data_IF_354674023855
#
_entry.id   IF_354674023855
#
_cell.length_a   1.000
_cell.length_b   1.000
_cell.length_c   1.000
_cell.angle_alpha   90.00
_cell.angle_beta   90.00
_cell.angle_gamma   90.00
#
_symmetry.space_group_name_H-M   'P 1'
#
loop_
_entity.id
_entity.type
_entity.pdbx_description
1 polymer ?
#
# COMPACT_ATOMS: atom_id res chain seq x y z
N UNK A 1 12.64 26.13 20.93
CA UNK A 1 12.16 25.24 21.23
C UNK A 1 12.13 24.34 19.85
N UNK A 2 12.90 23.12 19.74
CA UNK A 2 12.62 22.06 18.67
C UNK A 2 11.44 21.80 18.85
N UNK A 3 10.62 21.89 18.29
CA UNK A 3 9.47 20.93 17.65
C UNK A 3 9.61 19.63 17.54
N UNK A 4 9.51 18.93 18.23
CA UNK A 4 9.65 17.27 18.27
C UNK A 4 9.17 16.93 17.15
N UNK A 5 9.93 16.01 15.93
CA UNK A 5 9.07 15.87 15.00
C UNK A 5 7.84 14.71 15.37
N UNK A 6 7.12 14.97 14.28
CA UNK A 6 5.55 14.20 14.56
C UNK A 6 5.53 12.81 15.62
N UNK A 7 6.64 12.23 14.45
CA UNK A 7 6.44 10.45 14.83
C UNK A 7 7.30 10.29 16.54
N UNK A 8 8.01 10.85 16.80
CA UNK A 8 8.53 11.13 17.88
C UNK A 8 7.56 11.21 18.90
N UNK A 9 6.49 12.50 18.94
CA UNK A 9 5.63 12.79 19.78
C UNK A 9 4.43 11.45 19.84
N UNK A 10 3.97 11.60 18.55
CA UNK A 10 3.44 9.77 18.57
C UNK A 10 3.91 8.65 19.16
N UNK A 11 5.13 8.33 19.53
CA UNK A 11 5.90 7.34 19.66
C UNK A 11 5.50 8.09 21.49
N UNK A 12 6.17 8.98 22.07
CA UNK A 12 6.18 9.40 23.44
C UNK A 12 5.09 8.76 24.11
N UNK A 13 3.80 9.33 23.18
CA UNK A 13 2.42 9.12 24.12
C UNK A 13 1.33 7.74 23.80
N UNK A 14 2.54 6.84 23.17
CA UNK A 14 2.54 5.43 22.70
C UNK A 14 1.40 5.31 22.20
N UNK A 15 0.79 6.23 21.13
CA UNK A 15 -0.60 6.10 20.38
C UNK A 15 -0.79 4.85 19.76
N UNK A 16 -1.91 4.23 19.58
CA UNK A 16 -2.13 3.07 19.01
C UNK A 16 -2.19 3.03 17.52
N UNK A 17 -1.29 2.35 16.88
CA UNK A 17 -1.53 1.59 15.15
C UNK A 17 -2.61 1.27 14.77
N UNK A 18 -3.19 0.28 15.39
CA UNK A 18 -4.39 -0.10 14.95
C UNK A 18 -5.67 0.70 14.36
N UNK A 19 -6.26 0.55 13.58
CA UNK A 19 -6.94 1.21 12.86
C UNK A 19 -6.91 2.43 12.56
N UNK A 20 -5.55 2.81 11.87
CA UNK A 20 -4.87 4.13 10.95
C UNK A 20 -4.63 3.60 10.38
N UNK A 21 -4.63 2.64 9.33
CA UNK A 21 -3.99 2.40 8.41
C UNK A 21 -4.88 3.52 7.18
N UNK A 22 -4.47 4.43 6.38
CA UNK A 22 -5.29 4.76 5.03
C UNK A 22 -6.39 3.83 4.53
N UNK A 23 -7.80 3.99 4.13
CA UNK A 23 -8.59 2.87 3.29
C UNK A 23 -9.18 3.23 1.92
N UNK A 24 -8.64 1.71 1.44
CA UNK A 24 -8.36 1.87 -0.03
C UNK A 24 -8.69 0.31 -0.33
N UNK A 25 -9.53 0.24 -1.13
CA UNK A 25 -10.18 -1.02 -2.09
C UNK A 25 -8.73 -1.11 -3.40
N UNK A 26 -8.80 -0.09 -3.86
CA UNK A 26 -7.66 -0.56 -5.22
C UNK A 26 -6.37 0.53 -4.89
N UNK A 27 -5.33 0.12 -5.32
CA UNK A 27 -3.62 1.36 -5.78
C UNK A 27 -3.54 1.05 -7.09
N UNK A 28 -3.45 2.21 -7.43
CA UNK A 28 -2.27 2.43 -8.73
C UNK A 28 -1.56 3.66 -7.96
N UNK A 29 0.05 2.50 -8.19
CA UNK A 29 1.20 3.46 -8.23
C UNK A 29 1.87 3.57 -9.31
N UNK A 30 2.54 5.07 -10.20
CA UNK A 30 3.28 4.87 -11.08
C UNK A 30 4.26 5.56 -10.97
N UNK A 31 5.42 4.69 -11.67
CA UNK A 31 6.96 4.91 -11.79
C UNK A 31 7.14 6.05 -11.79
N UNK A 32 8.02 7.08 -10.69
CA UNK A 32 8.13 8.47 -11.18
C UNK A 32 9.71 9.06 -10.41
N UNK A 33 10.93 9.18 -10.88
CA UNK A 33 11.99 9.50 -10.59
C UNK A 33 12.29 10.76 -9.63
N UNK A 34 11.07 11.55 -9.22
CA UNK A 34 11.24 12.53 -8.00
C UNK A 34 11.90 13.33 -8.44
N UNK A 35 12.13 14.32 -7.63
CA UNK A 35 11.24 14.05 -6.13
C UNK A 35 9.89 14.97 -6.27
N UNK A 36 9.34 14.37 -5.01
CA UNK A 36 7.64 14.38 -4.85
C UNK A 36 7.50 15.54 -3.55
N UNK A 37 6.49 16.68 -4.65
CA UNK A 37 6.26 17.85 -3.70
C UNK A 37 5.74 17.36 -2.65
N UNK A 38 4.64 18.42 -1.83
CA UNK A 38 3.59 18.20 -1.06
C UNK A 38 2.48 17.24 -1.17
N UNK A 39 1.92 17.53 -2.31
CA UNK A 39 0.97 16.83 -3.18
C UNK A 39 2.13 15.57 -4.51
N UNK A 40 1.79 14.83 -4.65
CA UNK A 40 2.96 14.05 -5.17
C UNK A 40 2.56 14.01 -6.91
N UNK A 41 1.05 13.97 -6.75
CA UNK A 41 0.73 14.23 -8.16
C UNK A 41 0.68 15.35 -8.51
N UNK A 42 0.33 16.47 -8.16
CA UNK A 42 -0.05 17.89 -8.66
C UNK A 42 1.31 18.50 -9.13
N UNK A 43 2.25 18.13 -7.88
CA UNK A 43 3.41 18.55 -8.07
C UNK A 43 4.78 18.07 -9.06
N UNK A 44 4.26 16.78 -9.19
CA UNK A 44 5.14 15.64 -10.40
C UNK A 44 5.25 16.50 -11.79
N UNK A 45 6.31 16.27 -12.13
CA UNK A 45 6.59 16.23 -13.87
C UNK A 45 5.37 15.05 -14.89
N UNK A 46 5.15 14.52 -14.52
CA UNK A 46 4.07 13.71 -14.82
C UNK A 46 3.44 14.73 -16.14
N UNK A 47 2.81 14.10 -17.41
CA UNK A 47 2.21 14.68 -18.29
C UNK A 47 0.67 14.90 -17.81
N UNK A 48 0.08 16.07 -18.53
CA UNK A 48 -1.24 17.17 -18.18
C UNK A 48 -2.36 15.75 -17.92
N UNK A 49 -2.20 15.05 -18.49
CA UNK A 49 -3.58 13.80 -19.25
C UNK A 49 -3.64 13.25 -18.06
N UNK A 50 -2.12 11.87 -17.65
CA UNK A 50 -1.87 11.44 -16.49
C UNK A 50 -2.32 12.44 -15.08
N UNK A 51 -1.50 13.36 -15.08
CA UNK A 51 -2.15 13.89 -13.65
C UNK A 51 -3.86 14.37 -13.13
N UNK A 52 -4.50 14.43 -14.33
CA UNK A 52 -5.93 14.47 -14.53
C UNK A 52 -6.32 13.19 -14.17
N UNK A 53 -6.27 12.64 -15.08
CA UNK A 53 -6.42 11.00 -14.68
C UNK A 53 -6.54 10.30 -13.26
N UNK A 54 -5.24 10.36 -12.13
CA UNK A 54 -5.23 10.54 -11.40
C UNK A 54 -5.49 10.91 -10.36
N UNK A 55 -6.12 12.62 -10.63
CA UNK A 55 -7.02 13.43 -9.29
C UNK A 55 -8.11 12.68 -9.79
N UNK A 56 -8.55 12.09 -10.66
CA UNK A 56 -9.89 11.68 -10.87
C UNK A 56 -10.26 10.00 -10.17
N UNK A 57 -8.93 9.47 -10.13
CA UNK A 57 -9.32 7.94 -9.80
C UNK A 57 -9.07 8.20 -8.34
N UNK A 58 -8.24 9.53 -7.36
CA UNK A 58 -7.92 10.00 -6.20
C UNK A 58 -9.57 9.91 -5.42
N UNK A 59 -9.78 10.94 -6.52
CA UNK A 59 -11.85 11.49 -5.73
C UNK A 59 -12.56 10.38 -5.51
N UNK A 60 -12.43 9.12 -6.75
CA UNK A 60 -12.98 7.91 -6.61
C UNK A 60 -12.67 7.22 -5.56
N UNK A 61 -11.84 7.18 -4.41
CA UNK A 61 -11.02 7.15 -3.50
C UNK A 61 -9.91 5.91 -3.69
N UNK A 62 -9.55 5.59 -5.02
CA UNK A 62 -8.28 4.70 -4.93
C UNK A 62 -7.10 5.47 -4.54
N UNK A 63 -6.31 4.41 -3.75
CA UNK A 63 -5.46 4.76 -3.05
C UNK A 63 -4.04 5.27 -4.38
N UNK A 64 -3.70 6.40 -4.59
CA UNK A 64 -2.55 6.93 -5.46
C UNK A 64 -1.15 7.07 -5.16
N UNK A 65 0.12 6.62 -5.72
CA UNK A 65 0.94 6.68 -5.19
C UNK A 65 2.27 6.79 -6.26
N UNK A 66 2.53 7.68 -6.06
CA UNK A 66 4.28 7.94 -6.95
C UNK A 66 5.54 6.74 -6.08
N UNK A 67 5.98 6.25 -7.23
CA UNK A 67 6.79 5.28 -6.70
C UNK A 67 7.76 4.88 -7.49
N UNK A 68 9.36 4.45 -7.01
CA UNK A 68 9.99 4.00 -8.12
C UNK A 68 10.65 2.85 -6.91
N UNK A 69 11.44 1.55 -7.92
CA UNK A 69 11.68 0.56 -7.78
C UNK A 69 12.94 0.70 -6.73
N UNK A 70 14.06 -0.12 -5.71
CA UNK A 70 15.24 0.81 -5.09
C UNK A 70 16.52 -0.14 -6.23
N UNK A 71 15.69 -1.03 -7.14
CA UNK A 71 16.89 -1.62 -7.82
C UNK A 71 16.93 -1.08 -9.51
N UNK A 72 17.63 0.35 -9.56
CA UNK A 72 17.68 1.12 -10.54
C UNK A 72 18.88 0.31 -11.69
N UNK A 73 19.07 -0.49 -11.46
CA UNK A 73 19.71 -1.55 -12.59
C UNK A 73 19.20 -2.41 -13.39
N UNK A 74 18.05 -2.37 -13.57
CA UNK A 74 16.97 -2.88 -14.52
C UNK A 74 16.40 -1.82 -15.16
N UNK A 75 17.00 -1.96 -16.93
CA UNK A 75 16.43 -0.95 -17.21
C UNK A 75 14.42 -1.00 -17.79
N UNK A 76 13.55 -0.30 -17.89
CA UNK A 76 12.36 -0.62 -18.55
C UNK A 76 11.88 0.63 -20.00
N UNK A 77 10.96 0.41 -20.47
CA UNK A 77 10.31 0.59 -22.15
C UNK A 77 10.03 1.60 -21.68
N UNK A 78 9.52 2.15 -19.87
CA UNK A 78 9.21 2.87 -19.94
C UNK A 78 8.21 3.17 -18.62
N UNK A 79 7.69 4.10 -17.85
CA UNK A 79 7.01 4.16 -16.76
C UNK A 79 6.41 2.64 -16.24
N UNK A 80 7.13 2.40 -14.89
CA UNK A 80 5.98 1.22 -14.77
C UNK A 80 4.87 1.11 -14.26
N UNK A 81 4.03 0.34 -13.95
CA UNK A 81 2.44 1.07 -13.17
C UNK A 81 2.42 -0.55 -12.55
N UNK A 82 1.61 -0.08 -11.41
CA UNK A 82 1.11 -1.18 -10.51
C UNK A 82 -0.73 -0.57 -10.33
N UNK A 83 -1.09 -2.02 -10.51
CA UNK A 83 -2.51 -1.59 -10.23
C UNK A 83 -2.59 -3.26 -9.03
N UNK A 84 -3.83 -2.92 -8.14
CA UNK A 84 -3.65 -3.67 -7.25
C UNK A 84 -4.85 -3.58 -6.46
N UNK A 85 -5.84 -4.67 -6.24
CA UNK A 85 -6.95 -5.21 -5.51
C UNK A 85 -6.80 -5.77 -4.13
N UNK A 86 -6.88 -4.98 -2.59
CA UNK A 86 -6.65 -4.98 -1.89
C UNK A 86 -7.62 -6.04 -0.60
N UNK A 87 -8.57 -6.30 -1.38
CA UNK A 87 -9.48 -7.29 -0.74
C UNK A 87 -9.30 -8.61 -0.38
N UNK A 88 -9.63 -8.98 0.90
CA UNK A 88 -9.68 -10.53 1.02
C UNK A 88 -9.98 -11.30 0.55
N UNK A 89 -9.56 -12.47 -0.15
CA UNK A 89 -10.35 -13.41 -0.97
C UNK A 89 -10.35 -13.51 -2.00
N UNK A 90 -9.41 -11.78 -2.68
CA UNK A 90 -9.65 -11.86 -3.78
C UNK A 90 -8.55 -10.55 -3.92
N UNK A 91 -7.43 -11.03 -3.77
CA UNK A 91 -5.69 -9.94 -3.54
C UNK A 91 -5.57 -10.20 -4.99
N UNK A 92 -5.12 -9.21 -5.92
CA UNK A 92 -4.94 -9.11 -7.26
C UNK A 92 -3.83 -7.89 -7.34
N UNK A 93 -2.40 -7.99 -8.20
CA UNK A 93 -1.70 -6.99 -8.59
C UNK A 93 -1.56 -7.72 -9.98
N UNK A 94 -1.79 -6.26 -10.35
CA UNK A 94 -1.18 -6.16 -12.22
C UNK A 94 0.05 -5.32 -12.27
N UNK A 95 1.29 -5.70 -12.81
CA UNK A 95 1.94 -4.97 -13.29
C UNK A 95 2.59 -4.75 -14.62
N UNK A 96 2.96 -3.64 -15.34
CA UNK A 96 2.70 -3.59 -16.27
C UNK A 96 4.32 -1.95 -16.63
N UNK A 97 4.56 -1.75 -17.99
CA UNK A 97 5.21 -0.64 -18.43
C UNK A 97 4.04 0.19 -19.31
N UNK A 98 4.43 1.43 -19.09
CA UNK A 98 3.56 2.14 -20.07
C UNK A 98 4.62 2.80 -21.08
N UNK A 99 4.20 3.06 -21.91
CA UNK A 99 4.85 3.84 -23.49
C UNK A 99 4.46 5.41 -23.45
N UNK A 100 3.11 5.14 -23.03
CA UNK A 100 2.04 6.48 -22.54
C UNK A 100 1.36 6.57 -21.72
N UNK A 101 1.91 7.39 -20.65
CA UNK A 101 1.01 7.45 -19.65
C UNK A 101 -0.60 8.31 -19.37
N UNK A 102 -0.93 8.97 -20.90
CA UNK A 102 -2.26 8.75 -21.20
C UNK A 102 -3.07 8.45 -21.48
N UNK A 103 -2.86 7.24 -21.16
CA UNK A 103 -3.34 5.81 -21.36
C UNK A 103 -4.25 5.42 -20.13
N UNK A 104 -3.70 5.95 -18.93
CA UNK A 104 -4.74 6.41 -17.70
C UNK A 104 -6.05 6.96 -17.89
N UNK A 105 -5.74 7.60 -18.63
CA UNK A 105 -7.35 8.35 -19.01
C UNK A 105 -8.49 7.55 -19.55
N UNK A 106 -8.19 6.00 -19.90
CA UNK A 106 -9.16 4.83 -20.37
C UNK A 106 -9.52 4.18 -18.71
N UNK A 107 -9.30 4.47 -17.70
CA UNK A 107 -9.68 3.38 -17.06
C UNK A 107 -10.75 4.52 -16.18
N UNK A 108 -11.45 3.65 -16.14
CA UNK A 108 -12.74 4.03 -15.16
C UNK A 108 -12.32 4.04 -13.55
N UNK A 109 -12.77 5.34 -13.30
CA UNK A 109 -12.35 5.25 -11.66
C UNK A 109 -13.33 4.43 -10.79
N UNK A 110 -14.84 4.68 -11.39
CA UNK A 110 -15.74 3.91 -10.77
C UNK A 110 -15.87 2.15 -10.70
N UNK A 111 -14.90 1.74 -11.95
CA UNK A 111 -14.77 0.53 -11.84
C UNK A 111 -13.42 -0.26 -10.89
N UNK A 112 -12.19 0.67 -11.12
CA UNK A 112 -11.38 0.21 -9.73
C UNK A 112 -11.82 0.76 -8.69
N UNK A 113 -12.65 1.75 -7.72
CA UNK A 113 -13.47 1.88 -6.94
C UNK A 113 -13.90 0.87 -6.15
N UNK A 114 -14.77 -0.13 -7.31
CA UNK A 114 -15.26 -1.23 -7.04
C UNK A 114 -14.97 -2.77 -6.97
N UNK A 115 -13.12 -2.43 -7.44
CA UNK A 115 -12.14 -3.46 -7.45
C UNK A 115 -11.75 -3.87 -9.07
N UNK A 116 -12.48 -3.96 -9.41
CA UNK A 116 -11.94 -4.09 -11.24
C UNK A 116 -10.92 -3.75 -11.59
N UNK A 117 -9.65 -4.15 -11.87
CA UNK A 117 -8.46 -3.81 -12.31
C UNK A 117 -8.47 -4.12 -13.81
N UNK A 118 -7.99 -3.10 -14.65
CA UNK A 118 -7.96 -2.70 -16.09
C UNK A 118 -7.09 -3.67 -16.42
N UNK A 119 -7.11 -4.45 -17.58
CA UNK A 119 -6.50 -5.21 -18.27
C UNK A 119 -5.11 -4.80 -18.44
N UNK A 120 -4.70 -4.25 -17.88
CA UNK A 120 -3.21 -3.98 -18.27
C UNK A 120 -1.60 -4.64 -17.35
N UNK A 121 -0.36 -4.78 -18.21
CA UNK A 121 0.52 -5.75 -18.07
C UNK A 121 -0.08 -7.08 -17.97
N UNK A 122 0.77 -7.51 -16.50
CA UNK A 122 0.75 -9.13 -16.30
C UNK A 122 0.29 -8.88 -14.74
N UNK A 123 -0.46 -10.15 -14.71
CA UNK A 123 -1.18 -10.66 -13.46
C UNK A 123 0.44 -10.90 -12.51
N UNK A 124 0.91 -10.63 -11.32
CA UNK A 124 2.28 -10.50 -10.47
C UNK A 124 1.65 -11.48 -9.33
N UNK A 125 2.52 -12.43 -8.79
CA UNK A 125 1.76 -13.66 -7.88
C UNK A 125 3.32 -12.77 -6.43
N UNK A 126 3.98 -12.23 -6.84
CA UNK A 126 4.93 -12.06 -5.72
C UNK A 126 4.18 -10.14 -5.21
N UNK A 127 5.10 -10.40 -4.21
CA UNK A 127 4.05 -8.92 -3.21
C UNK A 127 5.12 -8.07 -3.61
N UNK A 128 4.91 -6.43 -3.61
CA UNK A 128 5.63 -5.61 -4.05
C UNK A 128 5.30 -4.72 -2.11
N UNK A 129 6.62 -4.42 -1.43
CA UNK A 129 6.64 -3.40 -0.87
C UNK A 129 7.04 -2.34 -0.89
N UNK A 130 6.63 -1.67 -0.67
CA UNK A 130 6.02 -0.05 -0.54
C UNK A 130 6.63 0.82 0.22
N UNK A 131 7.86 1.41 0.83
CA UNK A 131 8.25 2.28 1.94
C UNK A 131 8.30 3.93 1.40
N UNK A 132 7.51 4.64 1.74
CA UNK A 132 6.95 5.97 2.21
C UNK A 132 8.70 6.61 2.32
N UNK A 133 9.36 7.81 1.54
CA UNK A 133 10.45 8.55 1.63
C UNK A 133 10.30 10.13 1.44
N UNK A 134 8.56 10.44 1.47
CA UNK A 134 8.14 11.44 1.01
C UNK A 134 8.56 12.89 2.54
N UNK A 135 9.54 13.89 2.45
CA UNK A 135 10.12 14.64 3.47
C UNK A 135 9.12 16.11 2.93
N UNK A 136 8.27 16.26 2.23
CA UNK A 136 7.47 17.66 1.86
C UNK A 136 6.46 17.86 2.68
N UNK A 137 5.63 16.73 3.37
CA UNK A 137 4.81 17.19 4.14
C UNK A 137 5.58 17.45 5.29
N UNK A 138 6.27 16.60 5.83
CA UNK A 138 6.87 16.22 7.36
C UNK A 138 7.92 15.40 6.87
N UNK A 139 9.53 15.83 7.44
CA UNK A 139 10.41 15.26 7.10
C UNK A 139 10.95 13.47 8.05
N UNK A 140 9.85 12.94 8.90
CA UNK A 140 9.77 11.94 9.73
C UNK A 140 9.71 10.40 8.46
N UNK A 141 9.16 10.61 7.92
CA UNK A 141 9.11 9.85 6.50
C UNK A 141 10.80 9.52 5.56
N UNK A 142 11.42 10.56 5.44
CA UNK A 142 11.96 10.24 4.69
C UNK A 142 13.05 9.99 5.39
N UNK A 143 13.42 11.02 6.85
CA UNK A 143 14.64 10.04 7.61
C UNK A 143 14.17 8.83 7.68
N UNK A 144 13.12 8.40 8.85
CA UNK A 144 13.36 6.53 9.51
C UNK A 144 12.47 5.81 7.93
N UNK A 145 12.21 6.45 6.98
CA UNK A 145 11.60 5.48 5.90
C UNK A 145 13.09 5.17 4.87
N UNK A 146 13.98 6.25 4.97
CA UNK A 146 15.15 5.64 3.87
C UNK A 146 16.14 4.52 4.86
N UNK A 147 16.42 5.13 6.25
CA UNK A 147 16.84 3.70 6.92
C UNK A 147 16.37 2.52 6.78
N UNK A 148 14.84 2.72 6.94
CA UNK A 148 14.47 1.02 6.57
C UNK A 148 14.74 0.76 4.93
N UNK A 149 14.72 1.10 4.42
CA UNK A 149 14.65 0.77 2.65
C UNK A 149 16.40 0.71 2.63
N UNK A 150 17.27 1.06 3.02
CA UNK A 150 18.58 0.94 3.44
C UNK A 150 18.83 -0.71 4.27
N UNK A 151 18.28 -0.90 4.95
CA UNK A 151 17.84 -1.98 5.18
C UNK A 151 17.09 -3.10 4.43
N UNK A 152 16.39 -2.94 4.30
CA UNK A 152 15.52 -4.07 3.37
C UNK A 152 16.59 -4.12 1.82
N UNK A 153 17.50 -2.71 1.35
CA UNK A 153 18.16 -3.19 0.70
C UNK A 153 19.24 -4.16 0.46
N UNK A 154 19.69 -4.15 1.49
CA UNK A 154 20.74 -5.36 2.41
C UNK A 154 20.12 -6.27 2.63
N UNK A 155 18.94 -6.69 3.02
CA UNK A 155 18.23 -7.74 3.53
C UNK A 155 17.88 -8.45 2.06
N UNK A 156 17.32 -7.89 0.95
CA UNK A 156 16.77 -8.71 -0.56
C UNK A 156 18.01 -9.20 -1.18
N UNK A 157 17.27 -10.43 -1.51
CA UNK A 157 18.08 -11.30 -3.20
C UNK A 157 17.98 -10.34 -4.04
N UNK A 158 18.81 -10.98 -5.13
CA UNK A 158 18.85 -9.54 -6.47
C UNK A 158 17.49 -9.16 -6.80
N UNK A 159 16.50 -10.64 -6.70
CA UNK A 159 15.35 -10.58 -7.59
C UNK A 159 14.58 -10.04 -6.48
N UNK A 160 14.88 -9.84 -4.86
CA UNK A 160 13.86 -9.55 -4.21
C UNK A 160 14.00 -7.91 -4.17
N UNK A 161 14.89 -7.25 -4.91
CA UNK A 161 15.47 -5.52 -4.66
C UNK A 161 14.02 -5.33 -5.89
N UNK A 162 13.61 -5.66 -6.55
CA UNK A 162 12.85 -5.62 -7.75
C UNK A 162 11.74 -5.21 -7.22
N UNK A 163 11.13 -6.21 -5.94
CA UNK A 163 9.75 -5.60 -5.71
C UNK A 163 9.61 -4.80 -4.24
N UNK A 164 11.14 -4.30 -4.15
CA UNK A 164 11.07 -3.14 -2.83
C UNK A 164 10.89 -1.55 -3.91
N UNK A 165 10.44 -0.95 -3.07
CA UNK A 165 9.60 0.56 -3.59
C UNK A 165 9.72 1.32 -2.81
N UNK A 166 10.81 2.42 -3.02
CA UNK A 166 9.95 3.82 -2.40
C UNK A 166 9.15 4.53 -3.30
N UNK A 167 8.08 5.38 -2.55
CA UNK A 167 7.06 5.97 -2.53
C UNK A 167 6.95 7.81 -2.10
N UNK A 168 5.69 8.21 -2.88
CA UNK A 168 4.99 9.11 -1.87
C UNK A 168 4.51 8.72 -0.58
N UNK A 169 3.86 10.02 -0.12
CA UNK A 169 3.28 9.78 0.88
C UNK A 169 1.65 8.86 0.92
N UNK A 170 2.03 7.45 1.39
CA UNK A 170 0.75 6.92 1.99
C UNK A 170 -0.12 7.28 2.66
N UNK A 171 0.09 8.23 3.81
CA UNK A 171 -0.23 8.73 4.84
C UNK A 171 0.07 8.35 6.74
N UNK A 172 -0.19 9.31 7.46
CA UNK A 172 0.36 8.85 8.78
C UNK A 172 1.73 8.68 9.15
N UNK A 173 2.42 9.96 8.49
CA UNK A 173 3.30 10.71 8.84
C UNK A 173 3.97 10.45 10.25
N UNK A 174 2.70 10.20 11.42
CA UNK A 174 3.21 10.22 12.91
C UNK A 174 3.54 9.00 13.40
N UNK A 175 3.53 8.14 12.36
CA UNK A 175 3.54 6.41 12.57
C UNK A 175 4.98 6.02 11.99
N UNK A 176 5.65 7.35 11.27
CA UNK A 176 6.89 7.01 10.62
C UNK A 176 7.65 5.94 10.59
N UNK A 177 8.54 4.87 10.04
CA UNK A 177 8.56 5.23 8.58
C UNK A 177 7.13 4.28 8.53
N UNK A 178 6.45 4.32 7.10
CA UNK A 178 5.03 3.87 6.99
C UNK A 178 5.29 2.87 5.54
N UNK A 179 5.15 2.03 5.96
CA UNK A 179 5.34 0.66 4.60
C UNK A 179 3.85 0.46 4.03
N UNK A 180 3.37 -0.26 2.84
CA UNK A 180 2.42 -0.46 2.32
C UNK A 180 2.72 -2.05 1.69
N UNK A 181 2.27 -3.27 1.59
CA UNK A 181 2.40 -4.54 0.97
C UNK A 181 1.22 -4.42 -0.37
N UNK A 182 1.70 -4.78 -0.96
CA UNK A 182 1.02 -4.74 -2.38
C UNK A 182 0.75 -6.45 -2.75
N UNK A 183 -0.19 -7.41 -2.92
CA UNK A 183 -1.71 -6.95 -3.18
C UNK A 183 -2.53 -7.02 -1.67
N UNK A 184 -1.35 -7.68 -0.73
CA UNK A 184 -2.65 -7.75 0.60
C UNK A 184 -2.92 -6.22 1.46
N UNK A 185 -2.30 -4.95 0.17
CA UNK A 185 -2.87 -3.91 1.22
C UNK A 185 -2.65 -3.56 3.23
N UNK A 186 -1.70 -4.40 3.52
CA UNK A 186 -1.16 -4.06 5.08
C UNK A 186 -0.47 -3.17 4.88
N UNK A 187 -0.61 -2.21 5.95
CA UNK A 187 -0.25 -1.08 6.13
C UNK A 187 0.93 -0.99 7.35
N UNK A 188 2.04 -0.76 7.66
CA UNK A 188 2.26 -0.68 8.81
C UNK A 188 3.11 0.36 8.72
N UNK A 189 3.95 0.77 10.19
CA UNK A 189 3.90 1.86 10.91
C UNK A 189 5.40 1.07 12.07
N UNK A 190 6.06 2.20 12.28
CA UNK A 190 7.40 2.63 13.11
C UNK A 190 8.31 1.47 13.27
N UNK A 191 8.49 0.83 11.77
CA UNK A 191 9.18 -0.26 11.50
C UNK A 191 11.01 0.21 11.89
N UNK A 192 11.59 -0.26 12.10
CA UNK A 192 13.05 -0.18 12.48
C UNK A 192 13.99 -0.82 11.26
N UNK A 193 15.32 -0.49 11.37
CA UNK A 193 16.14 -1.22 10.38
C UNK A 193 16.03 -2.85 10.76
N UNK A 194 15.66 -3.13 11.99
CA UNK A 194 15.90 -4.47 12.70
C UNK A 194 14.53 -5.51 12.22
N UNK A 195 13.83 -4.52 11.56
CA UNK A 195 12.31 -5.20 11.10
C UNK A 195 12.61 -5.53 9.83
N UNK A 196 13.35 -5.05 9.12
CA UNK A 196 13.74 -5.12 7.81
C UNK A 196 13.33 -6.97 6.73
N UNK A 197 14.35 -7.60 7.88
CA UNK A 197 14.30 -8.99 7.21
C UNK A 197 12.94 -9.65 7.45
N UNK A 198 12.66 -8.97 8.79
CA UNK A 198 11.04 -9.83 9.14
C UNK A 198 9.73 -8.91 8.32
N UNK A 199 9.64 -8.22 7.74
CA UNK A 199 8.39 -7.48 6.99
C UNK A 199 9.27 -8.16 5.74
N UNK A 200 10.14 -8.37 5.16
CA UNK A 200 10.16 -8.38 4.08
C UNK A 200 10.08 -10.28 3.29
N UNK A 201 10.62 -11.20 4.68
CA UNK A 201 10.25 -12.36 5.09
C UNK A 201 8.35 -12.69 4.79
N UNK A 202 7.90 -11.92 5.90
CA UNK A 202 6.51 -12.06 5.95
C UNK A 202 5.60 -11.47 4.81
N UNK A 203 6.19 -10.53 4.09
CA UNK A 203 5.85 -9.79 2.60
C UNK A 203 5.87 -10.97 1.39
N UNK A 204 6.68 -11.60 1.37
CA UNK A 204 6.92 -12.94 0.31
C UNK A 204 6.41 -14.15 1.02
N UNK A 205 6.11 -14.56 2.45
CA UNK A 205 5.38 -15.40 2.96
C UNK A 205 3.82 -15.33 2.68
N UNK A 206 3.11 -14.39 2.14
CA UNK A 206 1.29 -13.54 2.93
C UNK A 206 1.28 -13.48 3.85
N UNK A 207 2.21 -13.12 4.80
CA UNK A 207 1.83 -12.72 6.14
C UNK A 207 2.00 -11.33 6.57
N UNK A 208 1.62 -11.53 7.94
CA UNK A 208 1.66 -9.46 8.18
C UNK A 208 2.93 -9.58 9.76
N UNK A 209 3.21 -8.66 9.93
CA UNK A 209 3.91 -8.28 10.98
C UNK A 209 3.01 -7.57 12.27
N UNK A 210 2.09 -8.72 13.05
CA UNK A 210 1.18 -7.80 13.82
C UNK A 210 1.46 -6.55 14.65
N UNK A 211 2.53 -6.54 14.98
CA UNK A 211 3.15 -5.97 16.68
C UNK A 211 3.00 -4.30 15.45
N UNK A 212 3.31 -4.31 14.05
CA UNK A 212 3.51 -2.92 13.19
C UNK A 212 2.58 -2.67 12.31
N UNK A 213 1.25 -3.37 12.42
CA UNK A 213 0.11 -3.09 11.51
C UNK A 213 -0.65 -2.34 11.98
N UNK A 214 -0.96 -1.39 11.15
CA UNK A 214 -2.05 -0.46 11.10
C UNK A 214 -3.17 -0.72 10.73
N UNK A 215 -3.46 -1.56 9.82
CA UNK A 215 -4.64 -2.66 9.26
C UNK A 215 -4.62 -2.75 7.76
N UNK A 216 -5.14 -3.37 7.45
CA UNK A 216 -5.29 -4.09 6.10
C UNK A 216 -6.31 -2.04 5.23
N UNK A 217 -5.50 -2.02 3.81
CA UNK A 217 -6.20 -0.62 3.43
C UNK A 217 -8.06 -0.89 3.06
N UNK A 218 -7.92 -2.13 2.36
CA UNK A 218 -9.71 -2.22 2.17
C UNK A 218 -10.51 -2.22 3.35
N UNK A 219 -10.36 -2.37 4.24
CA UNK A 219 -10.95 -2.69 6.01
C UNK A 219 -10.95 -1.16 6.19
N UNK A 220 -12.24 -0.72 6.81
CA UNK A 220 -12.65 0.83 7.57
C UNK A 220 -12.31 0.41 9.01
N UNK A 221 -11.81 1.55 9.81
CA UNK A 221 -10.94 2.15 10.77
C UNK A 221 -11.31 0.74 12.37
N UNK A 222 -12.61 0.71 12.20
CA UNK A 222 -13.00 -0.83 13.36
C UNK A 222 -12.79 -1.93 13.00
N UNK A 223 -12.64 -2.32 11.65
CA UNK A 223 -12.28 -3.55 10.88
C UNK A 223 -10.85 -4.00 11.19
N UNK A 224 -10.15 -2.80 10.87
CA UNK A 224 -8.80 -2.68 10.92
C UNK A 224 -8.31 -2.81 12.55
N UNK A 225 -8.92 -2.34 13.93
CA UNK A 225 -8.77 -2.20 15.02
C UNK A 225 -8.65 -3.90 15.39
N UNK A 226 -9.96 -4.50 14.97
CA UNK A 226 -10.69 -5.82 15.30
C UNK A 226 -9.40 -6.78 14.61
N UNK A 227 -8.86 -6.87 13.65
CA UNK A 227 -8.46 -7.46 12.99
C UNK A 227 -6.85 -7.44 13.53
N UNK A 228 -6.56 -6.51 14.00
CA UNK A 228 -4.82 -6.22 14.55
C UNK A 228 -5.29 -6.62 15.86
N UNK A 229 -6.24 -6.57 16.72
CA UNK A 229 -5.98 -7.07 18.31
C UNK A 229 -6.37 -8.70 17.91
N UNK A 230 -7.26 -9.18 17.53
CA UNK A 230 -7.11 -11.04 17.12
C UNK A 230 -6.05 -10.98 16.25
N UNK A 231 -4.73 -10.51 15.50
CA UNK A 231 -3.89 -11.05 15.02
C UNK A 231 -2.90 -11.21 16.30
N UNK A 232 -2.83 -9.97 17.08
CA UNK A 232 -1.74 -10.25 17.97
C UNK A 232 -2.17 -11.09 19.11
N UNK A 233 -3.56 -11.03 19.27
CA UNK A 233 -4.27 -12.49 20.43
C UNK A 233 -4.08 -13.21 20.39
N UNK A 234 -3.83 -14.14 18.94
CA UNK A 234 -3.59 -15.36 18.35
C UNK A 234 -3.03 -15.45 18.17
N UNK A 235 -1.81 -14.83 17.79
CA UNK A 235 -0.65 -15.24 16.84
C UNK A 235 -0.53 -15.28 15.48
N UNK A 236 -1.96 -14.99 15.03
CA UNK A 236 -2.41 -15.00 13.55
C UNK A 236 -1.49 -14.18 12.30
N UNK A 237 -0.73 -15.02 11.88
CA UNK A 237 -0.06 -14.07 10.82
C UNK A 237 -0.21 -14.04 9.41
N UNK A 238 -0.89 -15.27 8.67
CA UNK A 238 -1.49 -15.24 7.52
C UNK A 238 -2.31 -13.90 6.72
N UNK A 239 -1.83 -13.38 6.50
CA UNK A 239 -2.74 -12.12 5.72
C UNK A 239 -4.10 -12.10 5.57
N UNK A 240 -4.49 -13.38 4.86
CA UNK A 240 -5.64 -13.72 4.50
C UNK A 240 -7.06 -14.48 5.35
N UNK A 241 -5.95 -15.25 6.99
CA UNK A 241 -6.47 -15.36 7.57
C UNK A 241 -8.17 -15.30 8.19
N UNK A 242 -8.38 -13.57 7.72
CA UNK A 242 -8.95 -12.92 8.35
C UNK A 242 -10.49 -12.08 7.15
N UNK A 243 -11.04 -13.39 6.40
CA UNK A 243 -11.35 -12.70 5.76
C UNK A 243 -13.19 -12.69 6.23
N UNK A 244 -13.35 -13.11 7.39
CA UNK A 244 -14.60 -13.05 7.68
C UNK A 244 -15.33 -12.28 8.82
N UNK A 245 -15.05 -11.06 8.46
CA UNK A 245 -15.51 -9.85 9.07
C UNK A 245 -16.00 -8.75 8.52
N UNK A 246 -17.38 -8.65 8.46
CA UNK A 246 -18.20 -6.93 7.95
C UNK A 246 -18.56 -6.06 8.72
N UNK A 247 -18.95 -5.24 8.54
CA UNK A 247 -19.49 -3.73 10.13
C UNK A 247 -20.82 -3.79 9.55
N UNK A 248 -21.29 -4.17 10.50
CA UNK A 248 -22.83 -3.86 10.62
C UNK A 248 -22.93 -2.93 11.38
N UNK A 249 -24.11 -1.72 11.26
CA UNK A 249 -23.71 -0.62 12.33
C UNK A 249 -22.66 -0.11 12.96
N UNK A 250 -21.75 0.24 12.76
CA UNK A 250 -20.45 0.49 12.87
C UNK A 250 -19.77 -0.70 13.81
N UNK A 251 -20.05 -1.89 13.85
CA UNK A 251 -19.66 -3.08 14.86
C UNK A 251 -18.93 -3.93 13.63
N UNK A 252 -18.01 -4.68 14.13
CA UNK A 252 -17.06 -6.08 13.03
C UNK A 252 -18.04 -7.19 13.51
N UNK A 253 -18.43 -7.83 13.03
CA UNK A 253 -19.26 -9.13 13.04
C UNK A 253 -18.50 -10.30 11.86
N UNK A 254 -18.71 -11.59 12.45
CA UNK A 254 -18.11 -12.76 11.93
C UNK A 254 -18.96 -13.03 10.87
N UNK A 255 -18.70 -13.21 9.80
CA UNK A 255 -19.40 -13.89 8.64
C UNK A 255 -18.44 -14.89 8.26
N UNK A 256 -18.81 -16.06 7.57
CA UNK A 256 -18.50 -16.84 6.23
C UNK A 256 -18.48 -16.78 5.04
N UNK A 257 -17.14 -16.17 4.66
CA UNK A 257 -17.10 -16.00 3.32
C UNK A 257 -17.26 -16.51 2.41
N UNK A 258 -17.78 -16.22 1.54
CA UNK A 258 -18.69 -16.47 0.04
C UNK A 258 -18.17 -15.12 -0.94
N UNK A 259 -16.95 -15.56 -1.80
CA UNK A 259 -17.05 -14.68 -2.32
C UNK A 259 -17.43 -15.13 -3.97
N UNK A 260 -18.67 -15.04 -3.94
CA UNK A 260 -19.27 -15.02 -5.48
C UNK A 260 -18.57 -14.50 -6.47
N UNK A 261 -17.79 -14.79 -7.19
CA UNK A 261 -17.23 -14.80 -8.48
C UNK A 261 -18.79 -14.10 -9.44
N UNK A 262 -18.59 -13.34 -10.40
CA UNK A 262 -19.75 -12.91 -11.61
C UNK A 262 -19.97 -14.21 -12.38
N UNK A 263 -19.90 -15.47 -11.89
CA UNK A 263 -20.18 -16.56 -13.47
C UNK A 263 -21.28 -16.66 -12.46
N UNK A 264 -21.91 -16.49 -11.14
CA UNK A 264 -23.51 -16.71 -10.40
C UNK A 264 -24.22 -15.60 -10.66
N UNK A 265 -24.68 -14.96 -11.87
CA UNK A 265 -25.53 -14.26 -12.24
C UNK A 265 -26.05 -14.38 -13.57
N UNK A 266 -25.39 -15.81 -14.11
CA UNK A 266 -26.19 -16.13 -15.47
C UNK A 266 -26.93 -17.59 -15.06
N UNK A 267 -27.93 -17.49 -13.95
CA UNK A 267 -28.66 -18.48 -13.73
C UNK A 267 -30.02 -17.81 -12.32
N UNK A 268 -30.89 -16.85 -13.33
CA UNK A 268 -32.39 -17.06 -13.25
C UNK A 268 -33.10 -16.28 -14.21
#
# INVERSE_FOLDING_TARGET
MTTDACSAVSLRVSEPLAGTAPTALTWVVVEHPGPWGRDAVVDSRLPDAARTALARMKAAGIGILLGRPIDRTSPSSGPRILVARTAPGGTLLRLGTSADLAELRTWEPEALAAGHLPAFGCVSREPVLLVCTQGRRDACCAVHGRDLLRALDAAASPHGRSRIWECSHIGGHRFAPVSLTLPTGEVHGRARAEDATRLLAAAFAGEVVPELLRGRSSQPPPLQRACVHIRCEFAVRDADALEALVVIKDRAVPVEAHWQSDSDLVTT
#
